data_IF_800555180707
#
_entry.id   IF_800555180707
#
_cell.length_a   1.000
_cell.length_b   1.000
_cell.length_c   1.000
_cell.angle_alpha   90.00
_cell.angle_beta   90.00
_cell.angle_gamma   90.00
#
_symmetry.space_group_name_H-M   'P 1'
#
loop_
_entity.id
_entity.type
_entity.pdbx_description
1 polymer ?
#
# COMPACT_ATOMS: atom_id res chain seq x y z
N UNK A 1 37.66 11.22 -18.47
CA UNK A 1 37.25 11.44 -17.68
C UNK A 1 37.39 13.49 -17.02
N UNK A 2 36.34 13.61 -16.88
CA UNK A 2 36.30 15.07 -16.46
C UNK A 2 35.72 15.12 -14.70
N UNK A 3 37.26 16.25 -14.25
CA UNK A 3 37.03 16.17 -13.05
C UNK A 3 37.02 17.92 -12.75
N UNK A 4 36.34 18.77 -12.04
CA UNK A 4 36.28 19.77 -12.05
C UNK A 4 35.72 20.04 -10.16
N UNK A 5 36.46 20.87 -10.03
CA UNK A 5 35.79 21.78 -8.32
C UNK A 5 36.41 20.52 -7.48
N UNK A 6 36.62 19.47 -7.57
CA UNK A 6 36.64 18.35 -6.32
C UNK A 6 38.12 18.56 -5.67
N UNK A 7 38.07 18.65 -4.15
CA UNK A 7 39.08 18.43 -3.55
C UNK A 7 40.42 19.56 -3.92
N UNK A 8 41.46 18.57 -4.37
CA UNK A 8 42.60 19.12 -4.99
C UNK A 8 43.02 19.42 -6.46
N UNK A 9 41.54 19.19 -7.18
CA UNK A 9 41.16 19.72 -8.65
C UNK A 9 40.05 21.16 -8.78
N UNK A 10 40.75 21.69 -8.67
CA UNK A 10 40.23 22.89 -8.68
C UNK A 10 39.76 23.45 -10.10
N UNK A 11 40.32 23.38 -11.33
CA UNK A 11 40.61 23.48 -12.28
C UNK A 11 39.94 22.43 -13.29
N UNK A 12 39.40 22.40 -14.87
CA UNK A 12 38.58 21.16 -15.45
C UNK A 12 40.19 20.52 -15.51
N UNK A 13 40.50 19.42 -15.01
CA UNK A 13 40.84 18.43 -15.39
C UNK A 13 40.97 17.00 -16.04
N UNK A 14 40.78 17.32 -17.52
CA UNK A 14 40.54 16.14 -18.08
C UNK A 14 41.28 14.79 -18.71
N UNK A 15 41.20 14.10 -18.53
CA UNK A 15 42.33 12.64 -18.81
C UNK A 15 41.58 12.08 -19.88
N UNK A 16 42.30 11.93 -20.51
CA UNK A 16 42.55 11.50 -21.71
C UNK A 16 41.74 9.59 -21.58
N UNK A 17 41.27 9.29 -22.60
CA UNK A 17 41.13 7.54 -23.26
C UNK A 17 41.87 6.41 -22.41
N UNK A 18 41.39 5.63 -21.60
CA UNK A 18 42.02 5.15 -21.12
C UNK A 18 42.31 3.67 -21.74
N UNK A 19 43.19 2.88 -21.56
CA UNK A 19 43.57 1.37 -22.12
C UNK A 19 42.46 0.47 -21.88
N UNK A 20 41.84 -0.23 -22.44
CA UNK A 20 40.78 -1.07 -21.74
C UNK A 20 41.35 -2.31 -20.73
N UNK A 21 42.93 -2.39 -21.05
CA UNK A 21 44.00 -3.54 -20.52
C UNK A 21 44.22 -2.54 -18.62
N UNK A 22 45.21 -2.29 -18.67
CA UNK A 22 46.02 -1.58 -17.65
C UNK A 22 46.49 -0.03 -17.91
N UNK A 23 46.09 0.35 -16.63
CA UNK A 23 45.88 2.16 -16.33
C UNK A 23 46.75 1.96 -15.37
N UNK A 24 48.00 2.68 -15.20
CA UNK A 24 48.60 3.21 -13.64
C UNK A 24 48.89 4.44 -13.51
N UNK A 25 48.44 5.09 -12.27
CA UNK A 25 48.45 6.46 -11.60
C UNK A 25 49.99 6.72 -10.62
N UNK A 26 50.73 7.13 -11.36
CA UNK A 26 51.88 7.52 -10.67
C UNK A 26 52.14 9.21 -9.94
N UNK A 27 52.43 9.30 -9.33
CA UNK A 27 52.45 10.78 -8.60
C UNK A 27 53.25 10.75 -6.85
N UNK A 28 53.82 11.84 -6.60
CA UNK A 28 54.49 12.18 -5.31
C UNK A 28 53.47 11.75 -4.01
N UNK A 29 53.69 11.62 -2.74
CA UNK A 29 52.87 11.54 -1.86
C UNK A 29 52.47 12.82 -1.33
N UNK A 30 50.76 12.92 -1.40
CA UNK A 30 50.18 14.13 -1.44
C UNK A 30 49.73 14.67 -2.71
N UNK A 31 50.25 14.08 -3.99
CA UNK A 31 49.76 14.64 -5.04
C UNK A 31 48.03 14.48 -5.36
N UNK A 32 47.17 13.92 -4.30
CA UNK A 32 45.75 13.71 -4.74
C UNK A 32 45.53 12.79 -5.32
N UNK A 33 46.17 12.10 -5.73
CA UNK A 33 46.34 10.71 -6.50
C UNK A 33 45.00 9.79 -5.65
N UNK A 34 44.99 9.91 -4.31
CA UNK A 34 43.74 9.12 -3.83
C UNK A 34 42.23 9.96 -3.84
N UNK A 35 42.59 11.22 -4.14
CA UNK A 35 41.42 12.31 -4.17
C UNK A 35 41.06 12.02 -5.67
N UNK A 36 41.86 11.22 -6.30
CA UNK A 36 41.37 10.87 -7.92
C UNK A 36 40.06 9.65 -8.42
N UNK A 37 40.62 8.79 -7.12
CA UNK A 37 39.51 7.75 -7.31
C UNK A 37 38.99 8.06 -6.06
N UNK A 38 38.86 8.87 -5.08
CA UNK A 38 37.62 9.22 -5.13
C UNK A 38 36.59 10.20 -5.45
N UNK A 39 36.94 10.62 -6.89
CA UNK A 39 36.37 11.46 -7.37
C UNK A 39 35.52 10.53 -8.81
N UNK A 40 36.62 9.49 -9.29
CA UNK A 40 35.97 8.44 -10.31
C UNK A 40 34.77 7.50 -9.38
N UNK A 41 34.54 7.45 -8.16
CA UNK A 41 33.32 7.04 -8.25
C UNK A 41 31.66 7.28 -8.84
N UNK A 42 31.63 7.21 -9.46
CA UNK A 42 30.49 7.31 -10.95
C UNK A 42 30.01 7.24 -12.38
N UNK A 43 30.68 5.72 -13.03
CA UNK A 43 30.65 6.35 -14.37
C UNK A 43 30.37 4.58 -14.63
N UNK A 44 29.56 4.38 -15.57
CA UNK A 44 28.84 3.49 -16.31
C UNK A 44 27.00 2.77 -16.26
N UNK A 45 26.60 2.82 -17.35
CA UNK A 45 26.30 1.24 -18.48
C UNK A 45 25.45 2.46 -19.87
N UNK A 46 25.85 1.15 -20.15
CA UNK A 46 25.09 0.45 -21.91
C UNK A 46 24.87 1.54 -22.75
N UNK A 47 24.96 2.48 -23.83
CA UNK A 47 24.82 2.45 -24.95
C UNK A 47 26.08 3.43 -25.54
N UNK A 48 26.84 2.62 -26.66
CA UNK A 48 27.91 3.52 -27.66
C UNK A 48 28.78 4.32 -26.61
N UNK A 49 28.28 5.81 -25.89
CA UNK A 49 28.75 6.05 -24.87
C UNK A 49 27.78 7.16 -23.82
N UNK A 50 27.83 6.92 -22.65
CA UNK A 50 26.84 7.24 -21.96
C UNK A 50 27.79 8.36 -21.12
N UNK A 51 26.74 8.87 -20.39
CA UNK A 51 27.29 10.28 -19.69
C UNK A 51 26.84 10.25 -18.29
N UNK A 52 27.38 9.78 -17.24
CA UNK A 52 27.26 10.02 -15.95
C UNK A 52 27.60 11.41 -14.91
N UNK A 53 26.81 12.62 -14.70
CA UNK A 53 27.34 13.74 -14.02
C UNK A 53 26.77 13.54 -12.69
N UNK A 54 27.45 13.70 -11.60
CA UNK A 54 27.14 14.03 -10.19
C UNK A 54 27.85 16.03 -9.89
N UNK A 55 26.81 16.40 -9.85
CA UNK A 55 27.04 17.73 -9.48
C UNK A 55 26.66 17.75 -8.05
N UNK A 56 27.57 18.11 -7.37
CA UNK A 56 27.58 18.49 -5.58
C UNK A 56 27.66 19.86 -5.34
N UNK A 57 26.56 20.75 -4.87
CA UNK A 57 26.64 21.93 -4.77
C UNK A 57 26.30 22.05 -3.20
N UNK A 58 26.68 23.22 -2.46
CA UNK A 58 26.66 23.48 -0.82
C UNK A 58 24.72 23.11 -0.24
N UNK A 59 23.43 23.19 -1.53
CA UNK A 59 22.62 22.72 -0.34
C UNK A 59 21.76 21.51 -1.73
N UNK A 60 22.41 21.30 -2.70
CA UNK A 60 21.86 20.47 -3.78
C UNK A 60 22.94 19.10 -4.04
N UNK A 61 22.43 17.82 -4.12
CA UNK A 61 23.27 16.66 -4.57
C UNK A 61 22.44 16.35 -6.10
N UNK A 62 22.58 16.48 -7.48
CA UNK A 62 21.87 16.75 -8.48
C UNK A 62 23.00 15.25 -9.44
N UNK A 63 21.89 14.84 -9.89
CA UNK A 63 22.66 13.57 -10.96
C UNK A 63 21.75 13.81 -12.11
N UNK A 64 23.18 13.08 -13.38
CA UNK A 64 21.94 13.14 -14.67
C UNK A 64 23.13 12.35 -15.20
N UNK A 65 21.80 12.11 -15.94
CA UNK A 65 22.40 10.97 -16.94
C UNK A 65 21.93 11.28 -18.66
N UNK A 66 23.09 11.10 -19.48
CA UNK A 66 22.99 12.30 -21.05
C UNK A 66 22.46 13.22 -20.73
N UNK A 67 22.60 14.11 -19.67
CA UNK A 67 22.16 15.70 -19.93
C UNK A 67 20.67 15.67 -18.88
N UNK A 68 20.09 14.44 -18.92
CA UNK A 68 18.82 14.48 -17.81
C UNK A 68 18.82 14.47 -16.72
N UNK A 69 17.98 15.66 -15.94
CA UNK A 69 18.49 15.29 -14.31
C UNK A 69 17.64 14.34 -14.07
N UNK A 70 18.06 13.30 -12.88
CA UNK A 70 17.48 11.79 -12.52
C UNK A 70 17.53 11.91 -10.99
N UNK A 71 16.87 11.27 -10.30
CA UNK A 71 16.60 10.99 -9.17
C UNK A 71 17.95 9.97 -8.58
N UNK A 72 18.70 10.07 -7.62
CA UNK A 72 19.57 9.30 -6.70
C UNK A 72 19.01 7.59 -7.33
N UNK A 73 17.60 7.32 -6.88
CA UNK A 73 17.55 6.01 -7.18
C UNK A 73 17.31 4.98 -8.22
N UNK A 74 17.41 6.33 -9.17
CA UNK A 74 17.72 5.36 -11.18
C UNK A 74 18.84 5.08 -11.17
N UNK A 75 19.78 6.11 -10.56
CA UNK A 75 21.33 6.19 -10.98
C UNK A 75 21.82 4.66 -10.25
N UNK A 76 21.04 4.38 -8.95
CA UNK A 76 21.61 3.65 -8.14
C UNK A 76 20.94 2.17 -8.82
N UNK A 77 19.97 2.12 -9.07
CA UNK A 77 19.23 0.60 -9.88
C UNK A 77 19.83 0.59 -11.48
N UNK A 78 19.60 2.06 -11.91
CA UNK A 78 21.07 1.73 -13.39
C UNK A 78 22.79 0.45 -12.97
N UNK A 79 23.08 1.66 -11.96
CA UNK A 79 24.60 0.74 -11.70
C UNK A 79 24.26 -0.46 -10.93
N UNK A 80 23.44 -0.86 -10.51
CA UNK A 80 22.67 -2.17 -10.19
C UNK A 80 22.79 -3.32 -11.35
N UNK A 81 21.89 -2.78 -11.89
CA UNK A 81 21.56 -3.60 -13.40
C UNK A 81 22.83 -3.57 -14.04
N UNK A 82 23.79 -3.12 -13.45
CA UNK A 82 25.35 -2.36 -14.68
C UNK A 82 25.89 -4.08 -13.88
N UNK A 83 25.48 -4.36 -12.48
CA UNK A 83 26.48 -5.45 -11.82
C UNK A 83 27.08 -4.69 -10.69
N UNK A 84 27.33 -3.42 -11.10
CA UNK A 84 27.89 -2.20 -9.61
C UNK A 84 26.88 -2.26 -8.58
N UNK A 85 26.98 -3.13 -8.16
CA UNK A 85 26.06 -3.25 -6.82
C UNK A 85 26.76 -2.16 -5.49
N UNK A 86 25.92 -1.32 -4.95
CA UNK A 86 26.72 -0.34 -3.99
C UNK A 86 26.95 -1.62 -2.73
N UNK A 87 26.35 -2.63 -2.54
CA UNK A 87 26.43 -3.65 -1.46
C UNK A 87 27.77 -4.57 -1.44
N UNK A 88 28.46 -3.98 -2.97
CA UNK A 88 29.55 -4.82 -2.93
C UNK A 88 30.97 -3.84 -3.19
N UNK A 89 31.61 -3.58 -2.20
CA UNK A 89 32.62 -2.32 -2.39
C UNK A 89 33.70 -2.64 -2.96
N UNK A 90 33.88 -3.78 -2.99
CA UNK A 90 35.87 -4.54 -3.18
C UNK A 90 35.51 -4.46 -5.10
N UNK A 91 34.91 -3.56 -5.37
CA UNK A 91 35.73 -2.97 -7.67
C UNK A 91 36.52 -2.09 -6.19
N UNK A 92 36.75 -1.36 -5.84
CA UNK A 92 37.55 -0.36 -4.88
C UNK A 92 38.43 -1.08 -3.55
N UNK A 93 39.60 -1.18 -3.77
CA UNK A 93 40.70 -1.65 -2.13
C UNK A 93 40.84 0.15 -1.94
N UNK A 94 40.63 0.60 -1.17
CA UNK A 94 41.37 1.52 -0.19
C UNK A 94 42.30 1.32 0.53
N UNK A 95 43.39 2.40 0.77
CA UNK A 95 44.47 2.07 1.14
C UNK A 95 44.07 2.12 2.55
N UNK A 96 44.97 0.93 3.22
CA UNK A 96 45.04 0.27 4.69
C UNK A 96 43.40 -0.92 4.78
N UNK A 97 42.67 -1.00 3.80
CA UNK A 97 41.50 -2.13 3.29
C UNK A 97 42.06 -3.76 3.16
N UNK A 98 43.08 -3.56 2.72
CA UNK A 98 43.94 -5.28 3.19
C UNK A 98 44.05 -5.74 4.57
N UNK A 99 44.98 -4.78 4.82
CA UNK A 99 45.00 -5.29 6.23
C UNK A 99 43.90 -5.30 7.08
N UNK A 100 43.01 -4.64 6.95
CA UNK A 100 41.70 -4.64 7.63
C UNK A 100 41.27 -6.16 7.59
N UNK A 101 41.00 -6.32 6.22
CA UNK A 101 40.21 -7.47 5.38
C UNK A 101 41.24 -8.83 6.16
N UNK A 102 42.48 -8.50 5.84
CA UNK A 102 43.49 -9.74 6.79
C UNK A 102 43.38 -9.79 8.15
N UNK A 103 43.44 -8.74 9.01
CA UNK A 103 43.17 -9.07 10.62
C UNK A 103 41.42 -9.59 10.90
N UNK A 104 40.40 -9.37 10.14
CA UNK A 104 38.51 -9.57 10.27
C UNK A 104 38.44 -10.78 10.90
N UNK A 105 37.29 -10.77 11.63
CA UNK A 105 37.24 -12.17 12.24
C UNK A 105 36.11 -12.55 11.18
N UNK A 106 36.20 -13.81 11.19
CA UNK A 106 35.36 -15.00 10.59
C UNK A 106 33.55 -14.35 10.18
N UNK A 107 32.91 -13.91 10.84
CA UNK A 107 31.74 -13.47 10.84
C UNK A 107 31.76 -12.31 9.63
N UNK A 108 32.98 -11.65 9.80
CA UNK A 108 33.13 -10.00 9.21
C UNK A 108 33.24 -11.07 7.44
N UNK A 109 34.54 -11.84 7.16
CA UNK A 109 34.83 -12.52 6.03
C UNK A 109 33.62 -12.96 5.20
N UNK A 110 32.84 -14.08 6.25
CA UNK A 110 31.74 -14.77 5.57
C UNK A 110 30.55 -13.64 5.27
N UNK A 111 29.91 -12.50 5.43
CA UNK A 111 29.32 -11.58 5.39
C UNK A 111 29.59 -10.84 4.26
N UNK A 112 31.12 -10.93 3.94
CA UNK A 112 31.51 -10.09 2.49
C UNK A 112 31.40 -11.50 1.74
N UNK A 113 31.48 -12.65 1.97
CA UNK A 113 31.49 -13.71 0.77
C UNK A 113 29.56 -13.93 0.67
N UNK A 114 29.10 -13.64 1.63
CA UNK A 114 27.66 -13.57 1.14
C UNK A 114 27.16 -12.29 0.18
N UNK A 115 27.69 -10.83 0.49
CA UNK A 115 27.93 -9.58 -0.11
C UNK A 115 28.22 -9.92 -1.50
N UNK A 116 29.40 -10.60 -1.90
CA UNK A 116 29.81 -11.22 -3.31
C UNK A 116 29.14 -12.11 -4.15
N UNK A 117 28.67 -12.61 -3.18
CA UNK A 117 27.73 -14.23 -3.31
C UNK A 117 26.40 -13.64 -4.12
N UNK A 118 26.17 -12.00 -3.94
CA UNK A 118 24.50 -11.08 -4.32
C UNK A 118 23.69 -11.65 -3.26
N UNK A 119 23.38 -12.96 -2.12
CA UNK A 119 22.22 -13.66 -1.69
C UNK A 119 21.69 -12.86 -1.10
N UNK A 120 22.37 -11.59 -0.35
CA UNK A 120 21.86 -10.47 0.93
C UNK A 120 20.58 -9.98 0.24
N UNK A 121 20.52 -9.35 -1.08
CA UNK A 121 18.86 -9.12 -1.54
C UNK A 121 18.45 -9.97 -1.86
N UNK A 122 18.23 -11.19 -1.79
CA UNK A 122 17.21 -12.84 -1.95
C UNK A 122 16.82 -12.24 -0.75
N UNK A 123 17.67 -12.47 0.78
CA UNK A 123 17.60 -12.79 2.43
C UNK A 123 16.69 -11.43 2.30
N UNK A 124 17.02 -10.35 2.39
CA UNK A 124 16.41 -8.72 2.77
C UNK A 124 14.97 -9.01 2.07
N UNK A 125 14.63 -9.14 0.43
CA UNK A 125 13.51 -9.43 -0.09
C UNK A 125 13.09 -10.66 0.66
N UNK A 126 13.27 -11.54 1.31
CA UNK A 126 12.59 -12.71 2.20
C UNK A 126 12.00 -12.47 3.57
N UNK A 127 12.79 -11.53 3.84
CA UNK A 127 12.76 -11.02 5.07
C UNK A 127 11.28 -10.49 5.46
N UNK A 128 11.00 -9.08 4.30
CA UNK A 128 10.09 -8.13 4.05
C UNK A 128 8.99 -8.78 3.16
N UNK A 129 9.01 -9.65 2.51
CA UNK A 129 7.72 -10.73 2.57
C UNK A 129 7.34 -11.63 3.20
N UNK A 130 7.99 -12.33 4.36
CA UNK A 130 7.51 -12.63 5.81
C UNK A 130 6.80 -11.35 6.93
N UNK A 131 7.35 -10.64 6.57
CA UNK A 131 6.82 -9.69 7.54
C UNK A 131 5.11 -9.37 6.83
N UNK A 132 5.58 -8.92 5.49
CA UNK A 132 4.27 -8.59 5.26
C UNK A 132 2.80 -9.95 5.13
N UNK A 133 3.24 -11.02 4.77
CA UNK A 133 2.63 -12.56 5.35
C UNK A 133 1.82 -12.50 6.57
N UNK A 134 3.15 -12.00 8.02
CA UNK A 134 2.82 -12.09 9.00
C UNK A 134 1.42 -11.25 8.91
N UNK A 135 1.64 -10.20 8.55
CA UNK A 135 0.36 -8.93 8.67
C UNK A 135 -0.89 -9.34 7.80
N UNK A 136 -0.60 -9.79 6.86
CA UNK A 136 -1.92 -10.59 6.41
C UNK A 136 -2.26 -11.13 6.82
N UNK A 137 -1.82 -12.14 7.42
CA UNK A 137 -2.85 -13.37 7.93
C UNK A 137 -3.52 -12.90 9.13
N UNK A 138 -2.51 -11.83 10.00
CA UNK A 138 -3.42 -11.03 11.12
C UNK A 138 -4.75 -10.30 10.80
N UNK A 139 -4.72 -9.56 9.64
CA UNK A 139 -5.67 -8.96 9.07
C UNK A 139 -6.94 -10.01 8.60
N UNK A 140 -6.66 -11.49 8.04
CA UNK A 140 -7.43 -12.05 7.26
C UNK A 140 -8.33 -13.22 8.74
N UNK A 141 -7.32 -13.20 9.87
CA UNK A 141 -8.24 -13.74 11.36
C UNK A 141 -9.12 -12.51 11.63
N UNK A 142 -8.77 -11.60 11.42
CA UNK A 142 -10.22 -10.49 11.82
C UNK A 142 -11.17 -10.44 11.10
N UNK A 143 -10.76 -10.66 9.32
CA UNK A 143 -12.27 -10.85 8.53
C UNK A 143 -12.68 -11.65 8.84
N UNK A 144 -12.09 -13.02 9.28
CA UNK A 144 -12.68 -14.34 9.87
C UNK A 144 -13.63 -14.44 11.02
N UNK A 145 -13.41 -13.44 12.02
CA UNK A 145 -13.93 -13.04 13.15
C UNK A 145 -15.22 -12.14 12.98
N UNK A 146 -15.18 -11.29 12.38
CA UNK A 146 -16.21 -10.38 11.67
C UNK A 146 -17.40 -11.24 10.73
N UNK A 147 -17.03 -11.83 9.75
CA UNK A 147 -18.08 -13.06 8.81
C UNK A 147 -18.50 -13.36 9.46
N UNK A 148 -18.03 -14.43 10.91
CA UNK A 148 -18.73 -15.02 12.06
C UNK A 148 -19.80 -14.52 12.82
N UNK A 149 -19.14 -13.30 12.91
CA UNK A 149 -20.63 -12.09 13.46
C UNK A 149 -21.61 -11.60 12.88
N UNK A 150 -21.41 -11.72 11.22
CA UNK A 150 -22.20 -11.36 10.20
C UNK A 150 -23.12 -12.47 10.06
N UNK A 151 -22.48 -13.40 10.12
CA UNK A 151 -23.40 -14.84 9.48
C UNK A 151 -24.24 -14.83 10.95
N UNK A 152 -23.82 -14.79 11.91
CA UNK A 152 -24.78 -15.10 13.05
C UNK A 152 -26.03 -13.96 13.66
N UNK A 153 -25.42 -12.65 13.42
CA UNK A 153 -26.46 -11.75 12.82
C UNK A 153 -27.62 -11.82 11.68
N UNK A 154 -27.09 -12.59 10.70
CA UNK A 154 -28.15 -12.62 9.88
C UNK A 154 -28.93 -13.54 9.98
N UNK A 155 -28.71 -14.87 11.13
CA UNK A 155 -29.37 -15.51 11.67
C UNK A 155 -30.72 -14.98 12.25
N UNK A 156 -30.07 -14.01 13.35
CA UNK A 156 -31.39 -13.35 14.40
C UNK A 156 -32.15 -12.48 13.70
N UNK A 157 -31.86 -12.08 12.07
CA UNK A 157 -32.67 -11.52 10.86
C UNK A 157 -33.43 -12.13 10.57
N UNK A 158 -33.19 -13.64 9.84
CA UNK A 158 -34.19 -14.41 9.33
C UNK A 158 -35.16 -14.92 10.44
N UNK A 159 -35.09 -15.07 11.49
CA UNK A 159 -36.04 -15.23 12.52
C UNK A 159 -36.66 -14.60 13.22
N UNK A 160 -36.49 -12.76 13.09
CA UNK A 160 -37.48 -11.70 13.24
C UNK A 160 -38.22 -11.94 11.85
N UNK A 161 -37.80 -11.73 10.73
CA UNK A 161 -38.44 -11.85 9.96
C UNK A 161 -39.37 -12.64 9.73
N UNK A 162 -39.44 -14.15 10.13
CA UNK A 162 -40.17 -15.19 10.12
C UNK A 162 -41.25 -14.68 11.33
N UNK A 163 -41.36 -13.92 12.08
CA UNK A 163 -41.50 -13.55 13.41
C UNK A 163 -42.77 -12.33 12.72
N UNK A 164 -42.02 -11.96 12.34
CA UNK A 164 -42.73 -10.13 11.21
C UNK A 164 -43.89 -10.94 10.33
N UNK A 165 -43.94 -11.70 9.85
CA UNK A 165 -44.34 -12.28 8.83
C UNK A 165 -46.01 -12.84 9.26
N UNK A 166 -45.42 -13.28 10.51
CA UNK A 166 -46.30 -14.30 11.28
C UNK A 166 -47.48 -13.28 11.83
N UNK A 167 -46.72 -12.11 12.32
CA UNK A 167 -47.23 -10.94 13.10
C UNK A 167 -48.39 -10.09 11.99
N UNK A 168 -47.91 -10.10 10.82
CA UNK A 168 -48.81 -9.80 9.73
C UNK A 168 -49.65 -10.50 9.33
N UNK A 169 -49.83 -11.60 9.22
CA UNK A 169 -51.17 -12.48 8.69
C UNK A 169 -51.94 -12.44 9.93
N UNK A 170 -51.46 -12.31 11.30
CA UNK A 170 -52.44 -12.44 12.47
C UNK A 170 -53.00 -10.98 12.58
N UNK A 171 -52.33 -10.04 12.35
CA UNK A 171 -53.02 -8.47 12.18
C UNK A 171 -54.17 -8.72 11.19
N UNK A 172 -53.75 -9.23 9.69
CA UNK A 172 -54.51 -9.05 8.55
C UNK A 172 -56.09 -10.09 9.11
N UNK A 173 -55.60 -10.97 9.52
CA UNK A 173 -57.27 -12.07 10.28
C UNK A 173 -57.80 -10.75 11.58
N UNK A 174 -57.20 -10.36 12.31
CA UNK A 174 -57.44 -9.03 13.22
C UNK A 174 -58.68 -8.08 12.69
N UNK A 175 -57.46 -7.47 11.61
CA UNK A 175 -58.38 -6.46 11.32
C UNK A 175 -59.62 -6.63 10.45
N UNK A 176 -59.88 -7.88 9.73
CA UNK A 176 -60.91 -8.70 9.16
C UNK A 176 -62.26 -8.80 10.33
N UNK A 177 -61.72 -9.25 10.87
CA UNK A 177 -62.67 -9.77 12.28
C UNK A 177 -62.99 -8.72 12.56
N UNK A 178 -62.43 -7.34 13.11
CA UNK A 178 -62.64 -6.22 13.83
C UNK A 178 -63.80 -5.34 12.48
N UNK A 179 -63.84 -5.34 11.65
CA UNK A 179 -64.27 -4.81 9.98
C UNK A 179 -65.65 -5.66 10.36
N UNK A 180 -65.70 -6.63 10.27
CA UNK A 180 -67.10 -7.98 9.99
C UNK A 180 -67.80 -7.21 11.71
N UNK A 181 -66.82 -7.12 12.59
CA UNK A 181 -67.93 -6.89 13.73
C UNK A 181 -68.64 -5.54 13.67
N UNK A 182 -67.58 -4.75 12.95
CA UNK A 182 -68.39 -3.28 13.00
C UNK A 182 -69.51 -3.07 12.03
N UNK A 183 -69.19 -3.58 10.97
CA UNK A 183 -70.26 -3.59 10.16
C UNK A 183 -71.66 -4.69 10.26
N UNK A 184 -71.28 -5.58 11.24
CA UNK A 184 -73.03 -6.51 12.30
C UNK A 184 -72.83 -4.98 12.83
N UNK A 185 -72.66 -4.22 13.74
CA UNK A 185 -73.26 -3.63 14.96
C UNK A 185 -73.79 -2.33 13.96
N UNK A 186 -72.77 -1.70 12.90
CA UNK A 186 -73.82 -0.65 12.17
C UNK A 186 -74.84 -1.38 11.31
N UNK A 187 -75.29 -2.39 11.24
CA UNK A 187 -76.59 -3.01 10.56
C UNK A 187 -77.32 -3.21 11.62
N UNK A 188 -77.14 -3.76 12.68
CA UNK A 188 -78.12 -3.67 13.70
C UNK A 188 -78.33 -2.87 14.16
N UNK A 189 -77.56 -0.90 14.26
CA UNK A 189 -78.08 -0.03 14.78
C UNK A 189 -78.95 0.64 13.68
N UNK A 190 -78.66 0.48 12.54
CA UNK A 190 -79.20 1.22 11.23
C UNK A 190 -80.81 0.29 11.03
N UNK A 191 -80.78 -0.97 11.57
CA UNK A 191 -82.22 -1.51 11.90
C UNK A 191 -83.07 -0.71 13.25
N UNK A 192 -82.62 -0.70 13.98
CA UNK A 192 -82.84 -0.39 15.73
C UNK A 192 -83.41 1.12 15.01
N UNK A 193 -82.78 2.05 14.04
CA UNK A 193 -83.59 3.03 13.53
C UNK A 193 -84.47 3.20 12.57
N UNK A 194 -84.14 2.30 11.63
CA UNK A 194 -86.10 1.76 10.95
C UNK A 194 -87.16 1.68 11.93
N UNK A 195 -86.74 0.98 12.52
CA UNK A 195 -87.59 0.29 13.71
C UNK A 195 -88.38 1.66 13.83
N UNK A 196 -87.47 3.10 14.98
CA UNK A 196 -87.70 3.94 15.51
C UNK A 196 -88.71 4.78 14.61
N UNK A 197 -88.07 4.81 13.33
CA UNK A 197 -88.50 5.56 12.22
C UNK A 197 -90.24 5.49 11.91
N UNK A 198 -90.31 4.02 11.92
CA UNK A 198 -91.22 3.05 11.71
C UNK A 198 -92.39 3.60 12.71
N UNK A 199 -92.10 3.33 14.16
CA UNK A 199 -92.87 4.00 15.36
C UNK A 199 -93.32 5.15 15.52
N UNK A 200 -92.31 6.20 15.28
CA UNK A 200 -92.70 7.80 15.09
C UNK A 200 -94.03 8.09 13.52
N UNK A 201 -93.88 7.24 12.39
CA UNK A 201 -94.65 7.49 11.03
C UNK A 201 -96.32 6.94 11.94
N UNK A 202 -96.46 5.84 12.37
CA UNK A 202 -97.51 5.11 13.32
C UNK A 202 -98.24 6.00 14.25
N UNK A 203 -97.42 6.77 15.17
CA UNK A 203 -97.54 7.80 16.38
C UNK A 203 -98.31 8.94 15.64
N UNK A 204 -97.52 9.52 14.42
CA UNK A 204 -97.80 10.85 13.81
C UNK A 204 -99.06 10.27 12.86
N UNK A 205 -99.48 9.18 12.11
CA UNK A 205 -100.75 8.76 11.60
C UNK A 205 -101.86 8.57 12.53
N UNK A 206 -101.93 8.18 13.81
CA UNK A 206 -102.79 8.21 14.85
C UNK A 206 -102.83 9.90 15.69
N UNK A 207 -102.10 10.59 15.56
CA UNK A 207 -102.30 11.84 15.49
C UNK A 207 -102.87 12.85 15.03
N UNK A 208 -103.07 12.00 13.25
CA UNK A 208 -103.75 13.22 11.98
C UNK A 208 -105.33 12.57 12.02
N UNK A 209 -105.68 11.43 12.60
CA UNK A 209 -106.74 10.70 12.65
C UNK A 209 -107.95 11.34 13.80
N UNK A 210 -107.36 12.33 14.29
CA UNK A 210 -108.78 13.00 15.88
C UNK A 210 -108.63 14.24 15.40
#
# INVERSE_FOLDING_TARGET
>A
VNITGFRSYREVTSIDSFSPRHNVIVGRNGSGKSNFFFGMLFELVEAAEVRVVRQVGQKKDQYYIDGKMVPRAEVVNLMESAGFSRSNPYYIVKQGKINELATAPDSHRLKLLREVAGTRVYDERKEESLKILKETNSKTKKIETLLSYIDERLKTLEEEKEDLKEYQKWDKMKRSIEYTIYDTEANETRKKLERLLDQREELSTRQTKV
#
